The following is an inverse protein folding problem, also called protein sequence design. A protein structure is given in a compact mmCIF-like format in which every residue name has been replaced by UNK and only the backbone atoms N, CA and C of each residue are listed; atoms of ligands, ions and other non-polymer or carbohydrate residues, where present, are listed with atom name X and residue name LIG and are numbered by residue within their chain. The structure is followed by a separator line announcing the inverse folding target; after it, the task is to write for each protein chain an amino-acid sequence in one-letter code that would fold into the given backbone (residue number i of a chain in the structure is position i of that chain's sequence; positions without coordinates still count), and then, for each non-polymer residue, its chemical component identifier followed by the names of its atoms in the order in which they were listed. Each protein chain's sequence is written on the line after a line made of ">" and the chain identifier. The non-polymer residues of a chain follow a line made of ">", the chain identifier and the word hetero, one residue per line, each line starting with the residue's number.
data_IF_090842856956
#
_entry.id   IF_090842856956
#
_cell.length_a   1.000
_cell.length_b   1.000
_cell.length_c   1.000
_cell.angle_alpha   90.00
_cell.angle_beta   90.00
_cell.angle_gamma   90.00
#
_symmetry.space_group_name_H-M   'P 1'
#
loop_
_entity.id
_entity.type
_entity.pdbx_description
1 polymer ?
#
# COMPACT_ATOMS: atom_id res chain seq x y z
N UNK A 1 -12.39 -2.93 18.46
CA UNK A 1 -11.87 -3.63 17.12
C UNK A 1 -10.27 -3.19 17.24
N UNK A 2 -9.21 -3.89 17.49
CA UNK A 2 -7.84 -4.04 17.19
C UNK A 2 -7.46 -3.30 15.44
N UNK A 3 -7.04 -2.10 14.81
CA UNK A 3 -6.54 -1.98 13.71
C UNK A 3 -5.74 -3.10 13.19
N UNK A 4 -6.04 -3.16 11.72
CA UNK A 4 -4.88 -4.85 11.38
C UNK A 4 -3.80 -3.91 10.76
N UNK A 5 -3.41 -2.44 10.84
CA UNK A 5 -1.96 -1.64 10.73
C UNK A 5 -1.41 -1.84 12.41
N UNK A 6 -1.58 -2.27 13.33
CA UNK A 6 -1.03 -2.71 14.54
C UNK A 6 -0.29 -3.77 14.38
N UNK A 7 -0.89 -4.90 13.66
CA UNK A 7 -0.15 -6.23 13.28
C UNK A 7 0.24 -6.89 12.29
N UNK A 8 1.17 -6.17 11.60
CA UNK A 8 1.05 -5.81 10.29
C UNK A 8 2.26 -7.75 9.51
N UNK A 9 3.03 -8.01 10.91
CA UNK A 9 3.06 -9.64 10.63
C UNK A 9 2.22 -10.60 10.61
N UNK A 10 0.80 -10.05 10.61
CA UNK A 10 -0.24 -11.64 10.65
C UNK A 10 -1.23 -10.87 9.89
N UNK A 11 -1.37 -9.51 9.18
CA UNK A 11 -2.03 -8.87 8.67
C UNK A 11 -1.78 -8.20 7.69
N UNK A 12 -0.17 -8.37 7.18
CA UNK A 12 0.63 -7.46 6.59
C UNK A 12 0.34 -8.61 5.04
N UNK A 13 -0.40 -8.19 3.91
CA UNK A 13 0.67 -8.74 2.62
C UNK A 13 1.50 -8.33 1.98
N UNK A 14 2.69 -9.57 1.39
CA UNK A 14 3.64 -9.23 0.63
C UNK A 14 3.57 -8.80 -0.80
N UNK A 15 4.01 -7.66 -1.77
CA UNK A 15 4.40 -7.88 -2.93
C UNK A 15 5.70 -7.51 -2.76
N UNK A 16 6.83 -8.52 -3.77
CA UNK A 16 8.12 -8.23 -3.32
C UNK A 16 8.55 -8.00 -2.17
N UNK A 17 9.32 -6.68 -2.56
CA UNK A 17 9.73 -5.58 -1.00
C UNK A 17 8.47 -4.79 -0.47
N UNK A 18 7.37 -4.72 -0.70
CA UNK A 18 6.57 -3.93 -0.11
C UNK A 18 5.34 -5.05 0.41
N UNK A 19 5.06 -4.57 2.08
CA UNK A 19 3.79 -4.77 2.35
C UNK A 19 2.72 -4.13 2.74
N UNK A 20 1.80 -4.42 2.58
CA UNK A 20 0.50 -3.64 3.06
C UNK A 20 -0.44 -4.43 3.73
N UNK A 21 -0.68 -3.21 4.81
CA UNK A 21 -1.84 -3.95 5.64
C UNK A 21 -2.93 -2.76 5.43
N UNK A 22 -4.31 -3.73 4.87
CA UNK A 22 -5.55 -2.85 4.91
C UNK A 22 -6.56 -3.13 6.02
N UNK A 23 -7.17 -1.75 6.33
CA UNK A 23 -8.06 -2.05 7.33
C UNK A 23 -9.79 -1.50 6.65
N UNK A 24 -10.41 -2.42 6.55
CA UNK A 24 -12.10 -2.01 5.34
C UNK A 24 -12.74 -1.34 6.23
N UNK A 25 -12.41 -1.40 7.50
CA UNK A 25 -13.85 -0.68 8.33
C UNK A 25 -13.43 0.78 8.52
N UNK A 26 -12.04 1.18 8.75
CA UNK A 26 -11.71 2.52 8.45
C UNK A 26 -11.77 2.89 7.37
N UNK A 27 -11.38 2.37 6.14
CA UNK A 27 -11.47 2.28 4.83
C UNK A 27 -9.84 3.15 4.10
N UNK A 28 -8.62 2.82 4.86
CA UNK A 28 -7.91 3.11 4.75
C UNK A 28 -6.50 1.86 4.26
N UNK A 29 -5.16 1.99 4.04
CA UNK A 29 -4.58 1.25 4.07
C UNK A 29 -3.11 1.80 4.56
N UNK A 30 -2.08 0.80 5.32
CA UNK A 30 -0.75 1.33 5.30
C UNK A 30 0.39 0.61 4.39
N UNK A 31 1.31 1.35 3.49
CA UNK A 31 2.19 0.14 2.91
C UNK A 31 3.62 0.83 3.27
N UNK A 32 4.65 -0.14 3.79
CA UNK A 32 5.88 -0.70 3.78
C UNK A 32 6.99 -1.45 2.93
N UNK A 33 7.45 -0.25 2.70
CA UNK A 33 8.57 -0.53 1.05
C UNK A 33 9.59 0.03 1.65
N UNK A 34 10.61 -0.82 1.29
CA UNK A 34 12.50 -0.05 1.68
C UNK A 34 12.57 1.14 0.41
N UNK A 35 12.55 2.34 0.54
CA UNK A 35 13.32 3.22 -0.03
C UNK A 35 15.06 3.27 0.04
N UNK A 36 15.47 4.14 -1.15
CA UNK A 36 16.94 4.39 -1.29
C UNK A 36 17.15 5.94 -0.72
N UNK A 37 17.64 6.43 -0.10
CA UNK A 37 18.34 7.92 0.56
C UNK A 37 19.35 7.81 0.76
N UNK A 38 19.47 8.36 -0.56
CA UNK A 38 21.44 7.94 -0.73
C UNK A 38 21.76 6.88 -1.17
N UNK A 39 23.16 6.48 -0.07
CA UNK A 39 23.91 5.24 -0.05
C UNK A 39 22.60 4.46 0.91
N UNK A 40 22.07 4.60 1.85
CA UNK A 40 20.86 4.12 2.89
C UNK A 40 20.00 3.46 2.08
N UNK A 41 19.74 1.68 2.04
CA UNK A 41 18.35 1.72 2.69
C UNK A 41 17.61 1.02 3.63
N UNK A 42 16.28 2.45 3.56
CA UNK A 42 15.63 2.66 5.04
C UNK A 42 13.72 2.31 4.52
N UNK A 43 12.97 1.49 5.63
CA UNK A 43 12.37 1.14 5.13
C UNK A 43 11.47 2.07 5.68
N UNK A 44 10.55 2.35 4.72
CA UNK A 44 9.30 3.72 4.91
C UNK A 44 7.95 3.24 5.03
N UNK A 45 7.34 3.62 5.88
CA UNK A 45 5.79 3.51 6.42
C UNK A 45 5.14 4.51 5.21
N UNK A 46 3.81 4.63 4.78
CA UNK A 46 2.76 5.23 4.13
C UNK A 46 1.65 5.01 4.57
N UNK A 47 0.86 5.88 4.91
CA UNK A 47 -0.80 5.37 4.93
C UNK A 47 -1.59 6.38 4.34
N UNK A 48 -2.75 5.33 3.61
CA UNK A 48 -3.38 5.85 2.90
C UNK A 48 -4.66 6.11 3.38
N UNK A 49 -5.64 7.40 3.53
CA UNK A 49 -6.76 7.57 3.99
C UNK A 49 -7.98 7.33 3.25
N UNK A 50 -7.85 6.99 2.01
CA UNK A 50 -8.94 7.18 0.78
C UNK A 50 -8.69 6.33 -0.40
N UNK A 51 -9.46 6.43 -1.34
CA UNK A 51 -9.28 5.43 -2.50
C UNK A 51 -8.49 6.15 -3.39
N UNK A 52 -8.90 7.13 -3.45
CA UNK A 52 -8.37 8.51 -4.65
C UNK A 52 -6.59 8.76 -4.47
N UNK A 53 -6.58 8.68 -2.87
CA UNK A 53 -5.06 8.93 -2.44
C UNK A 53 -4.48 7.24 -2.80
N UNK A 54 -5.14 6.32 -2.67
CA UNK A 54 -4.48 4.92 -3.21
C UNK A 54 -3.79 5.00 -4.19
N UNK A 55 -4.89 5.56 -5.69
CA UNK A 55 -5.34 5.08 -6.99
C UNK A 55 -3.53 6.61 -7.33
N UNK A 56 -4.46 7.94 -6.90
CA UNK A 56 -3.15 8.89 -7.08
C UNK A 56 -1.54 8.39 -6.73
N UNK A 57 -1.28 7.87 -5.87
CA UNK A 57 -0.19 7.27 -5.74
C UNK A 57 0.23 5.93 -5.84
N UNK A 58 -0.69 5.02 -6.51
CA UNK A 58 -0.52 3.92 -7.74
C UNK A 58 0.32 4.11 -8.66
N UNK A 59 -0.66 5.53 -9.59
CA UNK A 59 0.07 6.08 -10.53
C UNK A 59 1.20 6.59 -10.42
N UNK A 60 1.31 7.64 -9.40
CA UNK A 60 2.61 7.65 -9.20
C UNK A 60 4.02 6.71 -9.10
N UNK A 61 3.98 5.99 -8.63
CA UNK A 61 4.16 4.82 -8.50
C UNK A 61 4.67 3.86 -9.63
N UNK A 62 3.57 3.54 -10.54
CA UNK A 62 4.09 2.87 -12.02
C UNK A 62 4.74 4.04 -13.03
N UNK A 63 4.72 5.05 -12.73
CA UNK A 63 5.81 6.23 -13.48
C UNK A 63 6.82 5.88 -13.22
N UNK A 64 7.05 5.53 -11.60
CA UNK A 64 8.52 5.42 -11.03
C UNK A 64 9.14 4.01 -11.67
N UNK A 65 8.09 3.59 -11.77
CA UNK A 65 8.38 1.45 -12.04
C UNK A 65 8.64 1.93 -13.57
N UNK A 66 8.05 2.47 -14.45
CA UNK A 66 8.61 2.84 -15.71
C UNK A 66 10.08 3.44 -15.62
N UNK A 67 10.45 4.65 -15.10
CA UNK A 67 12.22 5.10 -14.84
C UNK A 67 12.68 3.91 -14.25
N UNK A 68 12.11 2.42 -13.99
CA UNK A 68 13.60 1.45 -13.36
C UNK A 68 13.27 1.46 -12.20
N UNK A 69 12.68 2.08 -11.36
CA UNK A 69 12.57 1.66 -9.71
C UNK A 69 11.35 0.49 -9.56
N UNK A 70 12.15 -0.76 -9.67
CA UNK A 70 11.50 -1.90 -9.09
C UNK A 70 10.98 -2.35 -8.02
N UNK A 71 11.08 -1.33 -7.01
CA UNK A 71 10.17 -1.38 -6.02
C UNK A 71 8.80 -0.51 -5.60
N UNK A 72 9.22 0.48 -6.66
CA UNK A 72 7.67 1.20 -7.02
C UNK A 72 6.33 -0.10 -7.73
N UNK A 73 7.13 -1.12 -8.76
CA UNK A 73 6.31 -1.60 -9.51
C UNK A 73 5.41 -2.86 -8.15
N UNK A 74 6.15 -2.85 -7.31
CA UNK A 74 5.81 -3.66 -5.71
C UNK A 74 5.00 -2.98 -4.67
N UNK A 75 5.29 -1.45 -4.88
CA UNK A 75 4.19 -0.64 -4.17
C UNK A 75 2.63 -0.13 -4.50
N UNK A 76 2.90 -0.37 -6.28
CA UNK A 76 1.68 -0.48 -7.01
C UNK A 76 0.85 -1.15 -6.89
N UNK A 77 1.60 -2.88 -7.01
CA UNK A 77 0.32 -4.16 -6.86
C UNK A 77 -0.36 -4.16 -4.97
N UNK A 78 1.17 -3.78 -4.70
CA UNK A 78 0.45 -3.63 -2.99
C UNK A 78 -0.86 -2.46 -3.15
N UNK A 79 -0.39 -1.14 -3.71
CA UNK A 79 -2.17 -0.39 -3.84
C UNK A 79 -2.98 -0.64 -4.43
N UNK A 80 -2.92 -1.38 -5.43
CA UNK A 80 -3.98 -2.14 -6.42
C UNK A 80 -4.52 -3.35 -5.21
N UNK A 81 -4.02 -3.93 -5.05
CA UNK A 81 -4.58 -4.94 -3.76
C UNK A 81 -5.79 -4.25 -2.51
N UNK A 82 -4.97 -3.10 -2.31
CA UNK A 82 -5.72 -2.31 -1.39
C UNK A 82 -7.03 -1.83 -2.00
N UNK A 83 -6.94 -1.06 -2.54
CA UNK A 83 -7.96 -0.34 -3.15
C UNK A 83 -9.24 -1.52 -4.04
N UNK A 84 -8.85 -2.03 -4.58
CA UNK A 84 -9.65 -3.48 -4.47
C UNK A 84 -10.53 -3.74 -3.33
N UNK A 85 -9.81 -4.16 -2.29
CA UNK A 85 -10.26 -4.82 -0.86
C UNK A 85 -10.92 -3.73 -0.05
N UNK A 86 -10.58 -2.45 -0.31
CA UNK A 86 -11.72 -1.17 0.34
C UNK A 86 -12.85 -1.21 -0.50
N UNK A 87 -12.59 -1.28 -2.02
CA UNK A 87 -13.66 -1.16 -3.25
C UNK A 87 -14.90 -2.31 -2.89
N UNK A 88 -14.41 -3.18 -2.99
CA UNK A 88 -15.27 -4.43 -2.47
C UNK A 88 -16.47 -4.47 -1.00
N UNK A 89 -15.17 -4.00 0.05
CA UNK A 89 -16.23 -3.61 1.04
C UNK A 89 -17.05 -2.67 0.83
N UNK A 90 -17.10 -1.35 0.48
CA UNK A 90 -17.64 0.11 0.06
C UNK A 90 -19.80 -0.71 -0.65
N UNK A 91 -18.70 -1.99 -1.81
CA UNK A 91 -20.00 -2.44 -2.73
C UNK A 91 -20.73 -3.22 -1.47
N UNK A 92 -20.41 -4.37 -0.32
CA UNK A 92 -21.13 -4.75 0.60
C UNK A 92 -22.21 -3.77 1.21
N UNK A 93 -21.74 -2.73 1.52
CA UNK A 93 -21.90 -1.41 2.29
C UNK A 93 -23.14 -0.88 2.14
N UNK A 94 -23.55 -0.72 0.58
CA UNK A 94 -24.49 0.06 0.12
C UNK A 94 -25.33 -1.27 -0.33
#
# INVERSE_FOLDING_TARGET
>A
MTSPHLNPETHGIAFGKAVVTVDPDLGDCIVRAPRKVGMTVTPVSRRFNSLDEIEGARVQQLRLEAGGDAVAGDIARALKFAAQQLARKQRKRR
#
